data_IF_870937318130
#
_entry.id   IF_870937318130
#
_cell.length_a   1.000
_cell.length_b   1.000
_cell.length_c   1.000
_cell.angle_alpha   90.00
_cell.angle_beta   90.00
_cell.angle_gamma   90.00
#
_symmetry.space_group_name_H-M   'P 1'
#
loop_
_entity.id
_entity.type
_entity.pdbx_description
1 polymer ?
#
# COMPACT_ATOMS: atom_id res chain seq x y z
N UNK A 1 -24.40 6.51 33.07
CA UNK A 1 -24.74 5.56 31.89
C UNK A 1 -25.10 6.30 30.84
N UNK A 2 -23.86 6.55 29.85
CA UNK A 2 -23.81 7.56 28.69
C UNK A 2 -24.99 7.21 27.70
N UNK A 3 -25.78 8.16 27.00
CA UNK A 3 -26.99 8.10 25.90
C UNK A 3 -26.61 7.36 24.75
N UNK A 4 -27.65 6.08 24.48
CA UNK A 4 -27.23 5.25 23.13
C UNK A 4 -26.56 6.44 22.28
N UNK A 5 -27.49 7.01 21.86
CA UNK A 5 -26.54 8.53 20.37
C UNK A 5 -25.58 8.82 20.73
N UNK A 6 -24.98 9.14 21.97
CA UNK A 6 -23.49 9.62 21.69
C UNK A 6 -22.38 8.39 21.93
N UNK A 7 -23.06 7.15 21.69
CA UNK A 7 -22.17 6.06 21.66
C UNK A 7 -21.84 5.70 20.24
N UNK A 8 -23.02 5.98 20.17
CA UNK A 8 -23.35 5.57 18.16
C UNK A 8 -22.65 6.21 17.16
N UNK A 9 -22.93 8.41 17.42
CA UNK A 9 -22.08 8.70 16.93
C UNK A 9 -20.52 8.54 16.97
N UNK A 10 -20.35 8.17 18.23
CA UNK A 10 -18.56 8.12 18.44
C UNK A 10 -18.67 6.68 17.50
N UNK A 11 -19.06 5.97 17.41
CA UNK A 11 -18.78 4.64 17.06
C UNK A 11 -18.97 4.55 14.99
N UNK A 12 -19.52 5.96 14.64
CA UNK A 12 -19.39 6.40 13.03
C UNK A 12 -18.06 6.88 12.59
N UNK A 13 -17.99 8.45 13.56
CA UNK A 13 -16.88 8.76 13.84
C UNK A 13 -16.01 7.72 13.86
N UNK A 14 -15.43 7.01 14.54
CA UNK A 14 -14.46 6.00 14.50
C UNK A 14 -14.72 5.32 12.97
N UNK A 15 -15.00 4.78 13.01
CA UNK A 15 -15.53 3.87 11.72
C UNK A 15 -15.02 4.55 10.52
N UNK A 16 -15.28 5.64 9.82
CA UNK A 16 -15.01 6.93 9.31
C UNK A 16 -13.41 7.03 9.31
N UNK A 17 -13.31 7.54 10.03
CA UNK A 17 -11.93 7.79 10.55
C UNK A 17 -10.76 6.19 10.21
N UNK A 18 -11.28 5.25 10.72
CA UNK A 18 -10.53 3.65 10.36
C UNK A 18 -10.57 3.78 8.92
N UNK A 19 -11.60 4.17 8.20
CA UNK A 19 -11.72 4.10 6.77
C UNK A 19 -11.18 4.81 5.97
N UNK A 20 -10.84 5.72 6.29
CA UNK A 20 -9.73 6.75 5.48
C UNK A 20 -8.70 6.67 6.00
N UNK A 21 -7.85 6.25 7.16
CA UNK A 21 -6.91 5.89 7.59
C UNK A 21 -6.48 4.20 6.73
N UNK A 22 -7.63 3.43 6.34
CA UNK A 22 -7.37 2.32 5.87
C UNK A 22 -6.97 2.79 4.56
N UNK A 23 -8.36 3.51 3.73
CA UNK A 23 -7.91 3.83 2.60
C UNK A 23 -7.01 4.53 2.12
N UNK A 24 -6.49 5.28 2.73
CA UNK A 24 -5.32 5.64 2.78
C UNK A 24 -3.85 4.68 2.87
N UNK A 25 -3.86 4.00 3.60
CA UNK A 25 -2.76 3.01 4.25
C UNK A 25 -2.65 1.91 3.32
N UNK A 26 -3.91 1.80 2.32
CA UNK A 26 -3.67 0.46 1.17
C UNK A 26 -4.47 1.33 0.27
N UNK A 27 -3.64 1.88 -0.48
CA UNK A 27 -4.22 2.72 -2.01
C UNK A 27 -3.62 1.33 -2.56
N UNK A 28 -4.69 0.38 -3.63
CA UNK A 28 -4.49 -0.69 -4.49
C UNK A 28 -3.27 -0.50 -5.02
N UNK A 29 -2.58 0.88 -5.63
CA UNK A 29 -1.51 1.04 -6.47
C UNK A 29 -0.61 2.15 -4.85
N UNK A 30 0.80 1.77 -5.38
CA UNK A 30 2.02 3.03 -5.08
C UNK A 30 3.09 3.54 -6.04
N UNK A 31 3.35 4.78 -5.85
CA UNK A 31 4.09 4.95 -6.88
C UNK A 31 5.22 4.48 -6.67
N UNK A 32 5.98 5.50 -7.80
CA UNK A 32 7.36 5.22 -7.57
C UNK A 32 8.19 5.21 -5.95
N UNK A 33 7.88 6.29 -5.65
CA UNK A 33 8.46 6.94 -4.26
C UNK A 33 8.06 6.29 -3.59
N UNK A 34 6.64 5.66 -3.03
CA UNK A 34 6.17 5.22 -2.12
C UNK A 34 6.35 3.38 -2.00
N UNK A 35 7.05 3.24 -3.15
CA UNK A 35 7.62 1.71 -3.45
C UNK A 35 8.51 1.56 -3.02
N UNK A 36 9.63 2.71 -3.26
CA UNK A 36 11.11 2.82 -3.25
C UNK A 36 10.92 3.05 -1.12
N UNK A 37 10.17 3.63 -0.69
CA UNK A 37 10.06 4.06 0.93
C UNK A 37 9.74 2.61 1.55
N UNK A 38 8.80 1.89 0.99
CA UNK A 38 8.60 0.31 1.57
C UNK A 38 9.01 -0.48 1.33
N UNK A 39 10.06 -0.58 0.08
CA UNK A 39 11.07 -1.46 0.11
C UNK A 39 12.59 -0.98 1.32
N UNK A 40 12.60 0.56 1.42
CA UNK A 40 13.97 0.96 1.97
C UNK A 40 15.13 0.74 1.19
N UNK A 41 14.96 1.83 -0.27
CA UNK A 41 16.08 1.58 -1.07
C UNK A 41 16.25 2.83 -1.74
N UNK A 42 17.02 3.16 -2.52
CA UNK A 42 17.52 4.11 -3.03
C UNK A 42 17.15 3.78 -4.56
N UNK A 43 17.30 5.23 -5.30
CA UNK A 43 16.73 5.18 -6.31
C UNK A 43 17.22 4.15 -7.68
N UNK A 44 18.82 4.25 -7.44
CA UNK A 44 19.51 3.55 -8.20
C UNK A 44 19.58 1.73 -7.88
N UNK A 45 19.14 1.61 -6.82
CA UNK A 45 19.12 0.21 -6.15
C UNK A 45 17.29 0.20 -6.81
N UNK A 46 16.14 1.05 -7.06
CA UNK A 46 15.23 0.49 -7.03
C UNK A 46 15.26 0.26 -8.77
N UNK A 47 15.96 0.76 -9.27
CA UNK A 47 16.36 0.78 -10.60
C UNK A 47 16.54 -0.54 -11.67
N UNK A 48 17.68 -1.37 -10.29
CA UNK A 48 17.81 -2.55 -10.68
C UNK A 48 16.77 -3.60 -9.93
N UNK A 49 16.31 -3.65 -9.27
CA UNK A 49 15.04 -4.09 -8.38
C UNK A 49 14.26 -3.89 -10.17
N UNK A 50 13.77 -2.70 -10.55
CA UNK A 50 12.76 -2.95 -11.06
C UNK A 50 12.79 -3.81 -12.96
N UNK A 51 14.12 -3.79 -12.71
CA UNK A 51 14.92 -4.57 -13.88
C UNK A 51 14.73 -6.25 -13.73
N UNK A 52 14.53 -7.29 -12.59
CA UNK A 52 14.41 -8.19 -12.41
C UNK A 52 12.92 -8.56 -12.35
N UNK A 53 13.12 -10.41 -13.34
CA UNK A 53 11.74 -10.80 -13.43
C UNK A 53 11.24 -10.98 -12.51
N UNK A 54 11.84 -11.57 -11.25
CA UNK A 54 10.66 -11.62 -9.97
C UNK A 54 10.27 -10.62 -9.52
N UNK A 55 10.26 -9.16 -10.03
CA UNK A 55 9.76 -8.08 -10.18
C UNK A 55 8.23 -7.44 -10.89
N UNK A 56 8.35 -8.06 -12.05
CA UNK A 56 7.76 -7.72 -12.97
C UNK A 56 5.91 -7.93 -12.19
N UNK A 57 5.42 -8.88 -11.61
CA UNK A 57 4.11 -8.84 -11.62
C UNK A 57 4.20 -8.02 -10.73
N UNK A 58 4.72 -7.45 -9.63
CA UNK A 58 4.57 -6.01 -8.81
C UNK A 58 4.04 -4.79 -9.67
N UNK A 59 4.45 -4.62 -11.32
CA UNK A 59 4.29 -3.82 -11.79
C UNK A 59 2.79 -3.79 -12.39
N UNK A 60 2.08 -2.88 -12.56
CA UNK A 60 0.67 -2.83 -13.63
C UNK A 60 0.78 -2.43 -14.90
N UNK A 61 0.59 -3.08 -15.03
CA UNK A 61 0.68 -3.20 -17.29
C UNK A 61 -0.53 -1.82 -17.22
N UNK A 62 -0.01 -1.33 -18.77
CA UNK A 62 -0.33 -0.17 -18.60
C UNK A 62 -0.43 1.17 -18.20
N UNK A 63 0.24 0.85 -16.77
CA UNK A 63 -0.07 2.04 -15.63
C UNK A 63 1.29 2.81 -15.91
N UNK A 64 2.37 3.39 -16.35
CA UNK A 64 3.74 3.97 -15.75
C UNK A 64 3.83 3.99 -14.66
N UNK A 65 4.58 4.00 -13.80
CA UNK A 65 5.24 4.56 -12.59
C UNK A 65 4.21 4.63 -11.33
N UNK A 66 3.50 2.95 -11.56
CA UNK A 66 2.56 2.42 -10.64
C UNK A 66 2.95 1.00 -10.29
N UNK A 67 2.71 0.64 -9.19
CA UNK A 67 3.16 -0.89 -8.41
C UNK A 67 1.43 -1.46 -7.78
N UNK A 68 1.53 -2.54 -7.90
CA UNK A 68 0.89 -2.82 -6.91
C UNK A 68 0.89 -3.38 -4.96
N UNK A 69 0.36 -2.76 -4.61
CA UNK A 69 0.96 -2.63 -2.80
C UNK A 69 0.62 -4.21 -2.69
N UNK A 70 -0.38 -4.79 -2.67
CA UNK A 70 -0.29 -6.03 -2.59
C UNK A 70 0.77 -6.76 -2.80
N UNK A 71 1.10 -7.21 -3.87
CA UNK A 71 2.31 -7.89 -4.96
C UNK A 71 3.46 -7.58 -3.93
N UNK A 72 3.72 -6.17 -3.84
CA UNK A 72 4.82 -5.16 -3.00
C UNK A 72 5.56 -6.41 -2.08
N UNK A 73 3.94 -6.33 -1.35
CA UNK A 73 4.46 -6.41 0.67
C UNK A 73 4.30 -7.97 0.10
N UNK A 74 4.00 -9.08 -0.83
CA UNK A 74 4.27 -10.54 -1.32
C UNK A 74 5.78 -10.64 -1.46
N UNK A 75 6.33 -9.86 -2.45
CA UNK A 75 7.58 -9.78 -3.02
C UNK A 75 8.83 -9.12 -1.68
N UNK A 76 8.18 -7.95 -0.84
CA UNK A 76 9.16 -8.32 0.07
C UNK A 76 9.49 -9.13 1.49
N UNK A 77 7.68 -9.85 1.02
CA UNK A 77 8.01 -10.68 2.71
C UNK A 77 8.69 -12.30 1.49
N UNK A 78 9.00 -12.35 0.44
CA UNK A 78 9.85 -13.57 -0.08
C UNK A 78 8.71 -14.32 -0.46
N UNK A 79 7.59 -14.27 -0.21
CA UNK A 79 6.26 -15.25 -0.35
C UNK A 79 5.90 -15.59 -1.90
N UNK A 80 7.05 -14.75 -2.78
CA UNK A 80 6.23 -15.23 -4.10
C UNK A 80 8.11 -14.53 -4.55
N UNK A 81 8.68 -15.27 -5.74
CA UNK A 81 10.03 -15.52 -6.66
C UNK A 81 9.43 -15.85 -7.58
#
# INVERSE_FOLDING_TARGET
>A
MFAPEVINNLTDAIAEQLEEKLTKKYHPTVSREEAMDLIGCSAGVFNEIRKRDDFQFVRIEGISSRYSTANLIEWINGRRK
#
